data_IF_525281108501
#
_entry.id   IF_525281108501
#
_cell.length_a   1.000
_cell.length_b   1.000
_cell.length_c   1.000
_cell.angle_alpha   90.00
_cell.angle_beta   90.00
_cell.angle_gamma   90.00
#
_symmetry.space_group_name_H-M   'P 1'
#
loop_
_entity.id
_entity.type
_entity.pdbx_description
1 polymer ?
#
# COMPACT_ATOMS: atom_id res chain seq x y z
N UNK A 1 -20.73 -9.15 11.56
CA UNK A 1 -19.62 -8.69 11.49
C UNK A 1 -19.06 -7.48 12.40
N UNK A 2 -18.66 -7.54 14.05
CA UNK A 2 -18.71 -6.27 14.17
C UNK A 2 -17.50 -5.49 14.80
N UNK A 3 -16.31 -7.03 14.32
CA UNK A 3 -14.80 -6.25 14.17
C UNK A 3 -14.02 -5.37 13.49
N UNK A 4 -15.10 -5.38 12.16
CA UNK A 4 -14.06 -4.22 11.05
C UNK A 4 -15.35 -2.94 11.37
N UNK A 5 -16.25 -2.86 12.23
CA UNK A 5 -16.88 -1.91 12.35
C UNK A 5 -16.44 -0.39 12.61
N UNK A 6 -14.95 -0.80 13.30
CA UNK A 6 -14.37 0.12 14.36
C UNK A 6 -13.27 1.08 13.02
N UNK A 7 -13.07 0.26 11.72
CA UNK A 7 -12.23 0.67 10.75
C UNK A 7 -12.71 1.71 9.41
N UNK A 8 -11.81 2.68 9.57
CA UNK A 8 -11.77 3.76 8.76
C UNK A 8 -10.54 3.37 7.59
N UNK A 9 -11.33 3.41 6.34
CA UNK A 9 -10.55 3.35 4.96
C UNK A 9 -9.44 4.92 5.27
N UNK A 10 -8.21 4.77 5.08
CA UNK A 10 -6.97 5.63 4.64
C UNK A 10 -6.92 5.59 2.85
N UNK A 11 -6.28 4.99 2.61
CA UNK A 11 -6.08 5.22 1.14
C UNK A 11 -6.53 3.71 0.44
N UNK A 12 -6.58 3.30 -0.46
CA UNK A 12 -6.36 2.36 -1.55
C UNK A 12 -5.49 2.23 -2.41
N UNK A 13 -4.33 1.17 -3.03
CA UNK A 13 -4.30 1.08 -4.62
C UNK A 13 -4.34 -0.14 -5.30
N UNK A 14 -4.64 0.34 -6.64
CA UNK A 14 -4.81 -1.12 -7.39
C UNK A 14 -3.15 -1.48 -7.85
N UNK A 15 -3.44 -2.63 -8.46
CA UNK A 15 -1.92 -3.50 -8.84
C UNK A 15 -2.63 -3.71 -10.51
N UNK A 16 -1.84 -3.48 -11.44
CA UNK A 16 -2.97 -3.64 -12.86
C UNK A 16 -1.70 -4.78 -13.20
N UNK A 17 -2.81 -5.34 -13.87
CA UNK A 17 -2.52 -6.92 -15.15
C UNK A 17 -2.06 -6.73 -16.08
N UNK A 18 -1.92 -7.52 -17.34
CA UNK A 18 -1.29 -7.38 -18.57
C UNK A 18 -2.12 -5.65 -19.20
N UNK A 19 -3.03 -5.37 -19.19
CA UNK A 19 -4.35 -4.96 -19.82
C UNK A 19 -4.51 -3.50 -19.15
N UNK A 20 -3.85 -3.03 -18.59
CA UNK A 20 -4.21 -1.87 -17.58
C UNK A 20 -5.62 -2.16 -16.72
N UNK A 21 -5.99 -3.22 -16.93
CA UNK A 21 -7.35 -3.49 -16.09
C UNK A 21 -6.30 -4.27 -14.23
N UNK A 22 -7.28 -3.85 -13.55
CA UNK A 22 -6.44 -3.72 -11.71
C UNK A 22 -7.09 -5.30 -11.77
N UNK A 23 -6.22 -6.42 -10.89
CA UNK A 23 -6.57 -7.30 -10.88
C UNK A 23 -6.36 -7.86 -9.38
N UNK A 24 -5.73 -6.66 -8.79
CA UNK A 24 -5.78 -7.02 -7.31
C UNK A 24 -5.65 -5.33 -6.90
N UNK A 25 -6.11 -5.19 -5.40
CA UNK A 25 -6.00 -4.24 -4.82
C UNK A 25 -5.33 -4.09 -3.54
N UNK A 26 -4.71 -3.02 -2.66
CA UNK A 26 -4.23 -2.98 -1.39
C UNK A 26 -5.23 -1.89 -0.73
N UNK A 27 -5.73 -2.18 -0.16
CA UNK A 27 -6.72 -1.31 1.02
C UNK A 27 -5.96 -0.85 2.49
N UNK A 28 -6.09 -0.09 2.87
CA UNK A 28 -5.39 0.69 3.66
C UNK A 28 -6.48 0.81 4.58
N UNK A 29 -6.60 0.34 6.15
CA UNK A 29 -7.80 0.40 6.93
C UNK A 29 -6.75 0.78 8.02
N UNK A 30 -7.81 1.68 8.68
CA UNK A 30 -7.15 2.22 10.46
C UNK A 30 -8.49 2.53 11.53
N UNK A 31 -8.31 1.62 12.83
CA UNK A 31 -8.85 2.73 13.70
C UNK A 31 -7.78 3.11 14.89
N UNK A 32 -8.76 3.07 15.94
CA UNK A 32 -7.58 3.83 17.16
C UNK A 32 -6.90 2.50 17.55
N UNK A 33 -6.20 1.51 17.26
CA UNK A 33 -5.45 0.80 18.02
C UNK A 33 -4.29 0.32 16.83
N UNK A 34 -4.55 -0.02 15.52
CA UNK A 34 -3.68 -0.66 14.42
C UNK A 34 -4.25 -0.27 13.22
N UNK A 35 -3.48 -0.11 12.38
CA UNK A 35 -3.31 0.02 10.66
C UNK A 35 -3.66 -1.45 10.40
N UNK A 36 -4.40 -1.75 9.28
CA UNK A 36 -4.74 -3.45 8.60
C UNK A 36 -4.39 -2.94 7.10
N UNK A 37 -3.07 -3.77 7.11
CA UNK A 37 -3.90 -3.65 5.06
C UNK A 37 -4.45 -5.27 4.60
N UNK A 38 -5.24 -4.89 3.56
CA UNK A 38 -5.95 -6.08 3.16
C UNK A 38 -5.61 -5.50 1.90
N UNK A 39 -5.09 -7.33 1.16
CA UNK A 39 -4.37 -7.96 -0.25
C UNK A 39 -5.67 -8.66 -0.93
N UNK A 40 -6.62 -7.43 -1.65
CA UNK A 40 -7.37 -8.62 -2.50
C UNK A 40 -7.61 -8.84 -3.86
N UNK A 41 -8.24 -9.72 -4.40
CA UNK A 41 -8.06 -9.87 -5.70
C UNK A 41 -9.35 -9.17 -6.25
N UNK A 42 -9.33 -8.85 -7.64
CA UNK A 42 -10.41 -8.14 -8.11
C UNK A 42 -11.42 -9.40 -9.46
N UNK A 43 -12.15 -9.62 -9.25
CA UNK A 43 -12.93 -10.36 -10.18
C UNK A 43 -14.54 -9.64 -10.79
N UNK A 44 -14.99 -9.34 -11.71
CA UNK A 44 -16.00 -9.13 -12.32
C UNK A 44 -17.28 -10.17 -12.48
N UNK A 45 -17.98 -10.30 -11.97
CA UNK A 45 -19.42 -10.92 -11.78
C UNK A 45 -19.81 -10.79 -13.70
N UNK A 46 -21.10 -11.42 -13.79
CA UNK A 46 -21.58 -11.49 -14.73
C UNK A 46 -22.25 -10.45 -15.40
N UNK A 47 -22.59 -9.61 -14.64
CA UNK A 47 -23.27 -8.10 -14.63
C UNK A 47 -22.04 -7.28 -14.88
N UNK A 48 -20.52 -7.46 -14.89
CA UNK A 48 -19.28 -6.72 -14.80
C UNK A 48 -19.02 -5.50 -13.75
N UNK A 49 -19.69 -6.15 -12.59
CA UNK A 49 -19.86 -5.41 -11.12
C UNK A 49 -18.36 -6.55 -10.79
N UNK A 50 -17.47 -5.23 -9.99
CA UNK A 50 -16.58 -5.29 -9.37
C UNK A 50 -16.86 -6.17 -8.11
N UNK A 51 -16.02 -7.50 -7.72
CA UNK A 51 -16.14 -7.96 -6.39
C UNK A 51 -14.64 -8.04 -6.33
N UNK A 52 -14.83 -8.07 -5.01
CA UNK A 52 -13.16 -7.98 -4.17
C UNK A 52 -13.04 -9.40 -3.03
N UNK A 53 -12.15 -10.17 -3.41
CA UNK A 53 -11.74 -11.26 -2.49
C UNK A 53 -10.78 -11.00 -1.93
N UNK A 54 -10.96 -10.92 -0.15
CA UNK A 54 -9.27 -10.83 0.32
C UNK A 54 -8.37 -12.14 0.37
N UNK A 55 -7.58 -11.54 0.02
CA UNK A 55 -6.50 -13.08 0.06
C UNK A 55 -5.41 -13.11 1.22
N UNK A 56 -5.08 -12.17 1.64
CA UNK A 56 -4.26 -12.14 3.03
C UNK A 56 -4.17 -10.30 3.44
N UNK A 57 -3.80 -10.35 4.72
CA UNK A 57 -4.01 -9.16 5.71
C UNK A 57 -2.93 -8.94 6.68
N UNK A 58 -1.88 -7.58 6.30
CA UNK A 58 -1.38 -7.13 7.37
C UNK A 58 -1.72 -6.40 8.07
N UNK A 59 -1.62 -7.14 9.61
CA UNK A 59 -1.96 -5.68 11.06
C UNK A 59 -0.93 -5.30 11.22
N UNK A 60 -0.43 -3.79 11.19
CA UNK A 60 0.23 -3.12 11.71
C UNK A 60 -0.42 -2.64 12.98
N UNK A 61 -0.01 -2.71 14.00
CA UNK A 61 0.10 -2.13 15.61
C UNK A 61 0.79 -1.44 16.02
N UNK A 62 0.26 -0.46 15.98
CA UNK A 62 0.73 1.29 16.55
C UNK A 62 2.15 1.64 15.76
N UNK A 63 1.67 2.74 14.99
CA UNK A 63 2.64 3.63 14.27
C UNK A 63 3.48 4.45 15.48
N UNK A 64 4.75 4.11 15.56
CA UNK A 64 5.44 5.92 16.52
C UNK A 64 4.73 7.00 15.40
N UNK A 65 5.01 8.13 16.12
CA UNK A 65 4.49 9.38 16.05
C UNK A 65 5.03 10.07 14.90
N UNK A 66 6.54 9.55 14.84
CA UNK A 66 7.42 10.19 13.20
C UNK A 66 7.08 8.90 12.29
N UNK A 67 6.23 7.98 12.22
CA UNK A 67 6.11 6.57 10.74
C UNK A 67 4.50 6.87 10.54
N UNK A 68 4.77 6.42 9.22
CA UNK A 68 3.37 6.31 8.37
C UNK A 68 3.55 5.47 7.52
N UNK A 69 2.73 4.54 6.90
CA UNK A 69 2.70 3.80 5.87
C UNK A 69 2.77 4.57 4.42
N UNK A 70 3.39 3.59 3.54
CA UNK A 70 3.07 3.57 2.14
C UNK A 70 2.68 3.07 1.38
N UNK A 71 1.95 3.00 0.37
CA UNK A 71 1.71 1.54 -0.74
C UNK A 71 1.95 1.84 -1.83
N UNK A 72 2.68 1.35 -2.80
CA UNK A 72 2.57 1.23 -3.91
C UNK A 72 3.63 2.63 -4.98
N UNK A 73 3.81 3.23 -4.11
CA UNK A 73 5.30 4.37 -4.23
C UNK A 73 5.92 4.44 -3.76
N UNK A 74 6.72 2.80 -3.76
CA UNK A 74 8.03 2.23 -3.84
C UNK A 74 8.66 2.10 -4.89
N UNK A 75 10.12 1.80 -5.04
CA UNK A 75 10.72 1.45 -6.50
C UNK A 75 11.65 0.84 -5.85
N UNK A 76 11.86 -0.87 -6.40
CA UNK A 76 13.33 -1.19 -6.52
C UNK A 76 14.45 -1.42 -7.68
N UNK A 77 15.13 -0.41 -7.27
CA UNK A 77 16.07 0.24 -8.46
C UNK A 77 15.10 1.03 -9.26
N UNK A 78 15.42 1.05 -10.43
CA UNK A 78 14.25 2.18 -11.17
C UNK A 78 13.22 2.10 -11.65
N UNK A 79 12.45 0.59 -11.01
CA UNK A 79 11.05 0.32 -11.13
C UNK A 79 10.44 0.94 -10.21
N UNK A 80 9.12 1.09 -10.30
CA UNK A 80 8.26 1.12 -9.47
C UNK A 80 7.42 0.03 -9.24
N UNK A 81 7.33 -0.33 -8.11
CA UNK A 81 6.91 -1.37 -7.72
C UNK A 81 5.50 -0.93 -6.80
N UNK A 82 3.94 -1.58 -7.25
CA UNK A 82 2.94 -0.98 -6.74
C UNK A 82 2.58 -2.42 -5.67
N UNK A 83 3.09 -3.42 -5.47
CA UNK A 83 2.51 -3.89 -4.35
C UNK A 83 3.57 -4.06 -3.25
N UNK A 84 4.45 -2.88 -3.24
CA UNK A 84 5.40 -2.79 -1.54
C UNK A 84 4.61 -1.95 -0.81
N UNK A 85 4.54 -2.13 0.16
CA UNK A 85 4.10 -2.08 1.74
C UNK A 85 5.27 -1.45 2.29
N UNK A 86 4.97 0.12 3.10
CA UNK A 86 6.46 0.30 3.57
C UNK A 86 5.72 0.86 5.01
N UNK A 87 6.60 0.89 5.85
CA UNK A 87 6.57 1.63 7.17
C UNK A 87 8.07 2.75 6.57
N UNK A 88 7.60 4.20 6.52
CA UNK A 88 8.45 5.44 6.46
C UNK A 88 8.64 6.35 7.60
N UNK A 89 10.12 7.08 7.77
CA UNK A 89 9.60 8.01 8.60
C UNK A 89 9.06 9.13 7.64
N UNK A 90 8.12 10.41 8.09
CA UNK A 90 7.83 11.16 7.88
C UNK A 90 8.66 11.84 7.68
N UNK A 91 8.44 12.64 6.36
CA UNK A 91 9.29 13.70 6.00
C UNK A 91 8.52 14.38 4.76
N UNK A 92 9.04 15.98 4.95
CA UNK A 92 8.47 17.40 4.26
C UNK A 92 9.23 17.48 2.70
N UNK A 93 9.97 16.13 2.27
CA UNK A 93 11.09 15.92 1.02
C UNK A 93 9.70 14.88 -0.01
N UNK A 94 9.78 14.69 -0.78
CA UNK A 94 9.31 14.04 -2.12
C UNK A 94 10.01 12.45 -1.88
N UNK A 95 11.48 12.79 -1.45
CA UNK A 95 11.91 11.34 -0.78
C UNK A 95 11.78 11.16 0.01
N UNK A 96 11.40 9.56 0.53
CA UNK A 96 11.71 9.21 1.82
C UNK A 96 13.17 8.96 2.09
N UNK A 97 13.39 9.54 3.15
CA UNK A 97 14.83 9.28 3.80
C UNK A 97 15.32 7.57 4.26
N UNK A 98 13.78 7.13 5.46
CA UNK A 98 14.17 6.41 5.65
C UNK A 98 13.04 4.84 5.72
N UNK A 99 13.19 3.93 5.95
CA UNK A 99 12.05 2.86 5.72
C UNK A 99 12.57 2.38 6.93
N UNK A 100 11.44 1.80 7.53
CA UNK A 100 11.48 1.12 8.73
C UNK A 100 11.36 -0.44 8.75
N UNK A 101 10.26 -0.52 7.85
CA UNK A 101 10.21 -2.23 7.11
C UNK A 101 9.24 -2.04 6.05
N UNK A 102 9.23 -3.42 5.62
CA UNK A 102 8.39 -3.24 4.46
C UNK A 102 7.98 -4.90 3.99
N UNK A 103 7.20 -5.14 3.10
CA UNK A 103 6.28 -6.14 2.72
C UNK A 103 6.29 -6.19 0.94
N UNK A 104 5.94 -7.04 0.57
CA UNK A 104 5.17 -7.26 -0.74
C UNK A 104 4.17 -8.14 -0.85
N UNK A 105 3.06 -7.28 -1.27
CA UNK A 105 1.54 -8.48 -1.70
C UNK A 105 2.45 -8.85 -3.18
N UNK A 106 2.22 -10.17 -2.99
CA UNK A 106 3.05 -10.98 -4.16
C UNK A 106 1.47 -11.84 -4.63
N UNK A 107 1.27 -10.98 -5.65
CA UNK A 107 0.16 -11.88 -6.96
C UNK A 107 0.08 -13.43 -6.89
N UNK A 108 1.26 -14.09 -7.16
CA UNK A 108 1.46 -15.92 -7.37
C UNK A 108 1.24 -16.65 -6.22
N UNK A 109 1.79 -15.82 -4.70
CA UNK A 109 1.18 -16.35 -3.65
C UNK A 109 0.02 -16.19 -3.01
N UNK A 110 -0.59 -15.25 -3.07
CA UNK A 110 -1.63 -14.60 -2.67
C UNK A 110 -1.54 -14.06 -1.00
N UNK A 111 -0.08 -13.86 -1.01
CA UNK A 111 0.44 -13.38 0.14
C UNK A 111 0.95 -11.90 0.35
N UNK A 112 0.65 -11.20 1.74
CA UNK A 112 1.79 -10.24 1.85
C UNK A 112 3.21 -10.61 2.87
N UNK A 113 4.43 -10.70 2.32
CA UNK A 113 5.32 -11.22 2.34
C UNK A 113 6.35 -10.18 2.67
N UNK A 114 7.11 -10.73 3.95
CA UNK A 114 8.16 -9.73 4.38
C UNK A 114 8.98 -9.54 3.16
N UNK A 115 9.93 -8.22 3.57
CA UNK A 115 10.78 -7.84 2.42
C UNK A 115 12.39 -7.42 3.22
N UNK A 116 12.86 -7.66 2.70
CA UNK A 116 14.60 -7.19 3.47
C UNK A 116 14.60 -6.11 2.70
N UNK A 117 14.93 -4.92 3.64
CA UNK A 117 15.58 -3.76 3.33
C UNK A 117 16.83 -3.86 2.36
N UNK A 118 17.08 -3.39 1.27
CA UNK A 118 18.06 -3.89 0.44
C UNK A 118 18.28 -1.86 -0.15
N UNK A 119 19.77 -1.75 -0.56
CA UNK A 119 19.74 -0.49 -1.05
C UNK A 119 18.97 0.03 -2.33
N UNK A 120 18.55 -0.75 -2.87
CA UNK A 120 17.59 -0.64 -3.90
C UNK A 120 16.12 0.08 -3.70
N UNK A 121 15.70 -0.57 -2.92
CA UNK A 121 14.79 -0.22 -2.30
C UNK A 121 14.23 1.79 -1.42
N UNK A 122 13.79 2.67 -2.66
CA UNK A 122 13.28 3.87 -2.36
C UNK A 122 11.69 4.08 -2.32
N UNK A 123 11.38 4.78 -1.57
CA UNK A 123 9.94 5.13 -1.62
C UNK A 123 9.47 6.80 -1.89
N UNK A 124 8.19 7.34 -2.17
CA UNK A 124 8.39 8.71 -2.37
C UNK A 124 7.15 8.90 -1.69
N UNK A 125 6.70 10.14 -1.24
CA UNK A 125 6.45 10.42 -0.04
C UNK A 125 5.17 11.19 -0.93
N UNK A 126 4.11 10.03 -0.79
CA UNK A 126 2.47 10.17 -1.47
C UNK A 126 1.94 11.63 -0.99
N UNK A 127 2.08 12.38 -0.04
CA UNK A 127 1.73 13.71 1.02
C UNK A 127 2.45 14.83 0.49
N UNK A 128 3.53 14.61 -0.64
CA UNK A 128 4.52 15.64 -0.43
C UNK A 128 3.24 16.68 -1.38
N UNK A 129 3.36 18.17 -0.46
CA UNK A 129 2.46 19.33 -0.86
C UNK A 129 3.55 19.86 -1.31
N UNK A 130 4.67 20.07 -2.42
CA UNK A 130 5.04 20.70 -3.04
C UNK A 130 4.60 22.55 -3.27
N UNK A 131 4.98 23.76 -3.36
CA UNK A 131 4.02 24.46 -3.81
C UNK A 131 3.67 24.16 -4.79
N UNK A 132 2.52 24.12 -4.73
CA UNK A 132 1.79 24.32 -6.09
C UNK A 132 1.86 24.99 -7.25
N UNK A 133 3.10 24.53 -8.10
CA UNK A 133 2.68 24.97 -9.59
C UNK A 133 2.59 23.63 -10.53
N UNK A 134 1.08 23.75 -10.67
CA UNK A 134 0.79 22.75 -11.57
C UNK A 134 1.87 21.72 -12.38
N UNK A 135 2.18 20.87 -12.25
CA UNK A 135 2.51 19.92 -13.61
C UNK A 135 1.83 19.93 -14.59
N UNK A 136 2.56 20.47 -16.04
CA UNK A 136 2.20 20.34 -17.23
C UNK A 136 1.57 19.08 -17.81
#
# INVERSE_FOLDING_TARGET
MPALASFQKVVDTVIYGSDYDPIYRMLHLRDNRSHLIVFDSIAYDSLFQRTYYAMDTLAIPHLRTQEMITMGYCYLGDAQDENIIAIVEKTDSIKIKRIISAWQANPISGKIEPMELSQRLHCVNEFYKGNSTSFP
#
